data_IF_970159983179
#
_entry.id   IF_970159983179
#
_cell.length_a   1.000
_cell.length_b   1.000
_cell.length_c   1.000
_cell.angle_alpha   90.00
_cell.angle_beta   90.00
_cell.angle_gamma   90.00
#
_symmetry.space_group_name_H-M   'P 1'
#
loop_
_entity.id
_entity.type
_entity.pdbx_description
1 polymer ?
#
# COMPACT_ATOMS: atom_id res chain seq x y z
N UNK A 1 -18.68 33.17 15.96
CA UNK A 1 -18.79 32.37 15.42
C UNK A 1 -19.80 30.61 15.40
N UNK A 2 -20.23 30.19 14.76
CA UNK A 2 -20.60 28.80 15.08
C UNK A 2 -20.10 27.39 14.85
N UNK A 3 -19.61 26.75 15.40
CA UNK A 3 -18.89 25.70 15.39
C UNK A 3 -19.37 24.67 14.90
N UNK A 4 -19.37 23.76 13.90
CA UNK A 4 -19.51 22.35 13.08
C UNK A 4 -18.98 21.43 13.83
N UNK A 5 -19.44 20.29 13.31
CA UNK A 5 -18.39 18.91 13.54
C UNK A 5 -17.42 18.95 12.95
N UNK A 6 -17.75 19.59 12.14
CA UNK A 6 -16.47 19.54 11.11
C UNK A 6 -15.14 19.97 11.94
N UNK A 7 -15.22 21.01 12.32
CA UNK A 7 -14.02 22.06 13.04
C UNK A 7 -13.54 21.73 14.05
N UNK A 8 -13.76 20.39 14.43
CA UNK A 8 -13.55 19.24 15.71
C UNK A 8 -13.04 18.21 15.78
N UNK A 9 -12.91 18.41 14.06
CA UNK A 9 -11.81 16.41 13.29
C UNK A 9 -10.78 17.10 13.65
N UNK A 10 -9.89 16.31 13.05
CA UNK A 10 -8.11 16.20 13.56
C UNK A 10 -7.64 16.33 12.44
N UNK A 11 -6.56 16.88 11.83
CA UNK A 11 -5.55 17.24 10.74
C UNK A 11 -6.81 17.78 9.46
N UNK A 12 -6.68 17.51 8.50
CA UNK A 12 -7.83 18.30 7.01
C UNK A 12 -8.89 17.60 7.01
N UNK A 13 -9.57 16.64 7.79
CA UNK A 13 -10.88 16.88 8.06
C UNK A 13 -11.34 17.79 8.60
N UNK A 14 -11.04 18.09 9.00
CA UNK A 14 -11.75 19.91 9.41
C UNK A 14 -11.42 21.10 8.15
N UNK A 15 -10.73 20.64 7.00
CA UNK A 15 -10.87 21.63 5.93
C UNK A 15 -12.14 20.62 4.71
N UNK A 16 -11.95 21.70 3.74
CA UNK A 16 -12.97 21.37 2.65
C UNK A 16 -12.12 20.75 1.84
N UNK A 17 -10.65 21.52 1.54
CA UNK A 17 -9.70 21.46 0.99
C UNK A 17 -8.28 20.89 1.52
N UNK A 18 -7.94 19.84 1.27
CA UNK A 18 -6.59 19.16 2.08
C UNK A 18 -6.00 20.16 2.35
N UNK A 19 -4.94 20.48 3.21
CA UNK A 19 -3.49 21.15 3.60
C UNK A 19 -2.81 20.72 2.38
N UNK A 20 -1.80 21.72 2.56
CA UNK A 20 -0.20 21.28 1.74
C UNK A 20 0.38 20.40 2.50
N UNK A 21 0.42 20.08 3.34
CA UNK A 21 1.18 19.28 4.13
C UNK A 21 0.39 17.62 3.98
N UNK A 22 -1.03 17.80 3.90
CA UNK A 22 -1.87 16.24 4.14
C UNK A 22 -0.84 15.79 2.61
N UNK A 23 -1.23 16.74 1.89
CA UNK A 23 -1.21 16.09 0.19
C UNK A 23 0.21 15.75 0.00
N UNK A 24 1.33 16.30 0.53
CA UNK A 24 3.02 16.23 0.78
C UNK A 24 3.16 14.71 1.13
N UNK A 25 2.17 14.84 2.44
CA UNK A 25 2.52 13.61 2.88
C UNK A 25 2.01 12.07 2.27
N UNK A 26 0.75 12.47 2.17
CA UNK A 26 0.37 11.59 0.52
C UNK A 26 1.12 11.21 0.14
N UNK A 27 2.13 12.31 -0.57
CA UNK A 27 3.06 11.94 -2.21
C UNK A 27 4.28 10.75 -1.46
N UNK A 28 4.93 11.59 -0.35
CA UNK A 28 5.72 10.85 0.50
C UNK A 28 5.21 9.42 0.49
N UNK A 29 4.19 9.35 1.33
CA UNK A 29 3.25 7.70 1.50
C UNK A 29 3.61 6.81 0.46
N UNK A 30 2.80 7.71 -0.49
CA UNK A 30 3.23 6.53 -1.64
C UNK A 30 4.51 6.17 -2.24
N UNK A 31 5.38 7.50 -2.57
CA UNK A 31 7.09 6.81 -2.54
C UNK A 31 7.27 5.77 -1.53
N UNK A 32 7.33 5.91 -0.57
CA UNK A 32 7.72 5.00 0.15
C UNK A 32 7.09 3.36 0.33
N UNK A 33 5.93 3.37 -0.07
CA UNK A 33 5.55 2.16 -0.10
C UNK A 33 5.87 1.34 -1.36
N UNK A 34 5.65 2.11 -2.18
CA UNK A 34 6.23 1.41 -3.38
C UNK A 34 7.95 1.36 -3.73
N UNK A 35 8.57 1.91 -2.69
CA UNK A 35 10.01 1.65 -2.92
C UNK A 35 10.19 0.52 -1.74
N UNK A 36 9.62 0.17 -0.73
CA UNK A 36 9.84 -0.89 0.09
C UNK A 36 9.12 -2.10 -0.84
N UNK A 37 7.86 -1.33 -1.08
CA UNK A 37 7.32 -2.94 -2.10
C UNK A 37 8.39 -3.45 -3.16
N UNK A 38 8.57 -2.59 -3.87
CA UNK A 38 9.86 -2.95 -4.49
C UNK A 38 10.73 -3.30 -4.21
N UNK A 39 11.49 -3.29 -3.30
CA UNK A 39 12.77 -3.34 -2.77
C UNK A 39 12.47 -5.24 -1.90
N UNK A 40 11.38 -5.00 -1.18
CA UNK A 40 10.79 -6.42 -0.95
C UNK A 40 10.92 -7.53 -2.36
N UNK A 41 10.46 -7.14 -3.48
CA UNK A 41 10.24 -8.03 -4.44
C UNK A 41 11.94 -8.34 -5.39
N UNK A 42 12.63 -7.17 -5.31
CA UNK A 42 13.74 -7.70 -5.61
C UNK A 42 15.14 -8.28 -4.57
N UNK A 43 14.72 -8.52 -3.55
CA UNK A 43 15.55 -8.97 -2.87
C UNK A 43 16.01 -10.36 -2.32
N UNK A 44 15.14 -10.77 -3.59
CA UNK A 44 15.62 -12.59 -3.93
C UNK A 44 15.31 -13.45 -2.46
N UNK A 45 14.94 -12.80 -1.20
CA UNK A 45 15.31 -12.88 -0.39
C UNK A 45 14.20 -13.45 0.45
N UNK A 46 13.59 -14.64 1.05
CA UNK A 46 12.43 -15.16 1.88
C UNK A 46 11.63 -14.02 2.68
N UNK A 47 10.73 -14.52 2.50
CA UNK A 47 8.75 -13.23 2.64
C UNK A 47 8.91 -12.48 3.82
N UNK A 48 9.54 -11.72 3.85
CA UNK A 48 9.91 -10.07 4.96
C UNK A 48 8.48 -10.23 5.52
N UNK A 49 7.93 -10.73 6.62
CA UNK A 49 6.22 -10.65 7.34
C UNK A 49 5.57 -8.66 6.97
N UNK A 50 4.81 -9.27 6.42
CA UNK A 50 4.16 -8.12 6.44
C UNK A 50 3.87 -6.98 7.90
N UNK A 51 3.95 -7.75 9.14
CA UNK A 51 4.18 -6.68 9.91
C UNK A 51 5.79 -5.73 9.84
N UNK A 52 6.58 -6.50 9.30
CA UNK A 52 7.84 -5.86 9.02
C UNK A 52 7.97 -4.63 7.99
N UNK A 53 7.15 -5.02 7.19
CA UNK A 53 7.05 -3.73 5.87
C UNK A 53 6.13 -2.64 6.74
N UNK A 54 5.42 -3.11 7.77
CA UNK A 54 4.31 -1.83 7.97
C UNK A 54 5.01 -1.02 9.02
N UNK A 55 6.56 -1.86 9.89
CA UNK A 55 7.19 -1.19 10.63
C UNK A 55 8.06 -0.14 9.58
N UNK A 56 9.28 -0.69 9.15
CA UNK A 56 9.78 0.39 7.66
C UNK A 56 9.04 1.29 7.37
N UNK A 57 8.02 0.80 6.69
CA UNK A 57 6.82 2.00 6.38
C UNK A 57 6.88 3.30 7.25
N UNK A 58 6.28 3.23 8.44
CA UNK A 58 6.47 3.50 9.64
C UNK A 58 7.66 4.65 9.49
N UNK A 59 8.94 4.08 10.16
CA UNK A 59 9.77 4.77 10.17
C UNK A 59 10.10 5.36 9.10
N UNK A 60 9.95 4.83 8.10
CA UNK A 60 10.52 5.55 6.89
C UNK A 60 9.80 7.14 6.51
N UNK A 61 8.01 6.73 6.79
CA UNK A 61 7.32 8.24 6.91
C UNK A 61 7.97 9.16 7.77
N UNK A 62 8.00 8.37 8.97
CA UNK A 62 8.49 9.70 9.95
C UNK A 62 9.73 10.58 9.85
N UNK A 63 10.84 9.55 9.54
CA UNK A 63 11.68 10.37 9.13
C UNK A 63 11.92 11.29 8.25
N UNK A 64 11.04 10.73 6.94
CA UNK A 64 11.13 11.78 5.80
C UNK A 64 10.13 12.66 5.99
N UNK A 65 9.09 13.08 6.64
CA UNK A 65 8.30 13.76 7.03
C UNK A 65 8.51 15.11 8.24
N UNK A 66 9.43 14.23 9.16
CA UNK A 66 10.41 15.07 9.62
C UNK A 66 11.14 15.75 8.64
N UNK A 67 12.10 15.43 8.04
CA UNK A 67 12.72 15.96 6.83
C UNK A 67 12.12 17.26 6.50
N UNK A 68 10.79 17.03 5.83
CA UNK A 68 10.03 17.93 5.01
C UNK A 68 9.18 18.81 5.90
N UNK A 69 9.53 18.83 7.42
CA UNK A 69 8.71 20.24 8.00
C UNK A 69 7.26 19.82 8.29
N UNK A 70 7.25 18.46 7.70
CA UNK A 70 5.32 18.50 8.02
C UNK A 70 4.99 18.30 9.65
N UNK A 71 3.73 18.77 10.14
CA UNK A 71 3.07 18.61 11.18
C UNK A 71 3.31 17.31 11.52
N UNK A 72 2.73 16.86 12.79
CA UNK A 72 2.72 15.64 14.04
C UNK A 72 1.14 15.16 12.86
N UNK A 73 0.07 15.68 12.94
CA UNK A 73 -1.13 15.82 12.02
C UNK A 73 -1.03 15.31 11.15
N UNK A 74 -0.27 15.86 10.18
CA UNK A 74 0.12 15.91 8.31
C UNK A 74 0.33 14.56 8.51
N UNK A 75 1.83 14.22 9.45
CA UNK A 75 2.57 12.74 9.42
C UNK A 75 1.67 11.89 9.72
N UNK A 76 0.87 11.84 10.68
CA UNK A 76 -0.09 10.28 11.45
C UNK A 76 -1.24 10.08 9.99
N UNK A 77 -1.78 11.27 9.86
CA UNK A 77 -2.57 11.24 8.45
C UNK A 77 -1.63 10.39 7.19
N UNK A 78 -0.31 10.72 6.77
CA UNK A 78 0.25 10.16 5.80
C UNK A 78 0.37 8.42 6.36
N UNK A 79 0.80 8.29 8.07
CA UNK A 79 1.14 6.92 8.35
C UNK A 79 -0.20 6.23 7.64
N UNK A 80 -1.30 6.76 8.46
CA UNK A 80 -2.40 5.77 7.79
C UNK A 80 -3.00 5.35 6.64
N UNK A 81 -2.70 6.46 5.79
CA UNK A 81 -2.94 6.58 4.16
C UNK A 81 -2.15 5.45 3.74
N UNK A 82 -0.49 5.31 3.84
CA UNK A 82 0.37 4.39 3.77
C UNK A 82 -0.12 3.04 4.32
N UNK A 83 -0.06 2.84 5.15
CA UNK A 83 -0.68 1.56 6.11
C UNK A 83 -2.17 0.88 5.15
N UNK A 84 -3.26 1.75 4.77
CA UNK A 84 -4.65 1.61 3.83
C UNK A 84 -3.96 1.28 2.16
N UNK A 85 -2.92 1.84 1.93
CA UNK A 85 -2.27 1.77 0.44
C UNK A 85 -1.77 0.52 0.42
N UNK A 86 -1.25 0.28 1.18
CA UNK A 86 -0.37 -1.55 1.53
C UNK A 86 -1.50 -2.83 1.54
N UNK A 87 -2.19 -2.46 2.31
CA UNK A 87 -3.05 -3.00 2.51
C UNK A 87 -4.18 -3.66 1.52
N UNK A 88 -5.10 -2.34 1.00
CA UNK A 88 -5.79 -2.42 -0.42
C UNK A 88 -4.25 -2.91 -1.58
N UNK A 89 -3.25 -2.64 -1.43
CA UNK A 89 -2.64 -3.55 -2.74
C UNK A 89 -2.35 -5.10 -2.23
N UNK A 90 -2.43 -5.21 -1.36
CA UNK A 90 -2.19 -6.61 -0.89
C UNK A 90 -3.72 -7.69 -0.95
N UNK A 91 -4.53 -7.38 -0.81
CA UNK A 91 -5.79 -7.41 -1.30
C UNK A 91 -6.03 -7.54 -2.58
N UNK A 92 -6.05 -6.69 -3.57
CA UNK A 92 -5.60 -6.86 -4.80
C UNK A 92 -4.55 -8.11 -5.06
N UNK A 93 -3.19 -8.00 -4.74
CA UNK A 93 -2.56 -8.47 -5.02
C UNK A 93 -2.68 -10.70 -4.68
N UNK A 94 -3.18 -10.49 -3.61
CA UNK A 94 -3.55 -12.22 -3.55
C UNK A 94 -5.18 -11.83 -3.73
N UNK A 95 -5.92 -11.21 -4.42
CA UNK A 95 -7.15 -11.89 -5.49
C UNK A 95 -6.82 -12.37 -6.72
N UNK A 96 -5.84 -11.33 -7.32
CA UNK A 96 -4.87 -12.12 -8.30
C UNK A 96 -4.17 -12.98 -8.55
N UNK A 97 -3.81 -13.60 -7.40
CA UNK A 97 -2.97 -14.78 -7.20
C UNK A 97 -4.20 -15.31 -7.59
N UNK A 98 -5.17 -15.93 -6.95
CA UNK A 98 -6.57 -16.79 -6.70
C UNK A 98 -7.08 -16.37 -8.67
N UNK A 99 -7.10 -15.89 -8.94
CA UNK A 99 -7.74 -15.65 -10.66
C UNK A 99 -6.48 -15.97 -11.46
N UNK A 100 -5.15 -16.10 -11.26
CA UNK A 100 -4.24 -16.83 -12.16
C UNK A 100 -4.10 -17.93 -11.52
N UNK A 101 -4.55 -19.02 -10.31
CA UNK A 101 -4.57 -19.86 -9.91
C UNK A 101 -5.84 -20.69 -10.73
N UNK A 102 -6.85 -19.94 -10.40
CA UNK A 102 -7.88 -21.05 -11.50
C UNK A 102 -7.90 -20.70 -12.72
N UNK A 103 -7.10 -19.67 -13.59
CA UNK A 103 -6.81 -19.81 -15.29
C UNK A 103 -5.54 -20.96 -15.30
N UNK A 104 -5.48 -21.78 -14.44
CA UNK A 104 -4.06 -22.54 -14.48
C UNK A 104 -4.36 -23.80 -15.22
N UNK A 105 -4.16 -23.52 -16.48
CA UNK A 105 -3.90 -24.23 -17.64
C UNK A 105 -4.38 -23.76 -19.15
N UNK A 106 -3.92 -23.46 -19.74
CA UNK A 106 -4.29 -23.21 -21.47
C UNK A 106 -5.32 -25.11 -21.77
N UNK A 107 -6.21 -24.90 -22.23
CA UNK A 107 -7.15 -26.22 -22.16
C UNK A 107 -6.34 -27.08 -23.53
N UNK A 108 -5.90 -26.49 -24.53
CA UNK A 108 -5.14 -26.88 -25.76
C UNK A 108 -4.18 -27.94 -24.49
N UNK A 109 -3.35 -27.30 -23.72
CA UNK A 109 -1.88 -28.19 -23.33
C UNK A 109 -2.76 -28.81 -22.80
N UNK A 110 -3.52 -28.99 -21.96
CA UNK A 110 -4.24 -30.38 -21.15
C UNK A 110 -4.92 -31.42 -21.78
N UNK A 111 -5.42 -30.90 -23.40
CA UNK A 111 -6.10 -31.85 -24.65
C UNK A 111 -4.68 -32.37 -24.66
N UNK A 112 -3.35 -32.31 -25.48
CA UNK A 112 -2.57 -32.55 -25.84
C UNK A 112 -1.51 -33.52 -24.88
N UNK A 113 -1.84 -32.99 -23.52
CA UNK A 113 -1.18 -34.23 -23.05
C UNK A 113 -2.24 -35.47 -22.52
N UNK A 114 -3.19 -35.63 -22.68
CA UNK A 114 -4.29 -36.54 -22.54
C UNK A 114 -4.08 -37.31 -23.81
N UNK A 115 -3.99 -36.70 -24.97
CA UNK A 115 -3.82 -37.43 -26.24
C UNK A 115 -2.64 -38.51 -26.02
N UNK A 116 -1.33 -37.80 -25.81
CA UNK A 116 -0.13 -38.24 -26.06
C UNK A 116 -0.07 -39.37 -25.03
N UNK A 117 -1.29 -39.35 -23.56
CA UNK A 117 -1.02 -40.61 -22.38
C UNK A 117 -1.75 -41.44 -23.46
N UNK A 118 -3.03 -41.81 -24.18
CA UNK A 118 -3.90 -42.85 -24.62
C UNK A 118 -3.26 -43.56 -26.06
N UNK A 119 -1.65 -43.94 -25.56
CA UNK A 119 -1.17 -44.79 -26.12
C UNK A 119 -0.19 -45.40 -25.39
#
# INVERSE_FOLDING_TARGET
MLMTDRDCRRGGQRFAIPTLGEVEGKVIASEIVASICLHELSAYSGSTGMLSIKNRIRQALDARCTNASLCHEDTDAGVVYALELLDAAAEVAGNQADTTAKSGGCETVRRLRRIASMK
#
